data_IF_007140167681
#
_entry.id   IF_007140167681
#
_cell.length_a   1.000
_cell.length_b   1.000
_cell.length_c   1.000
_cell.angle_alpha   90.00
_cell.angle_beta   90.00
_cell.angle_gamma   90.00
#
_symmetry.space_group_name_H-M   'P 1'
#
loop_
_entity.id
_entity.type
_entity.pdbx_description
1 polymer ?
#
# COMPACT_ATOMS: atom_id res chain seq x y z
N UNK A 1 76.56 -50.09 52.73
CA UNK A 1 75.17 -49.33 52.08
C UNK A 1 75.52 -48.75 51.34
N UNK A 2 75.44 -48.72 49.99
CA UNK A 2 75.54 -48.35 48.43
C UNK A 2 73.95 -47.80 48.10
N UNK A 3 73.60 -46.76 48.33
CA UNK A 3 72.71 -46.05 47.56
C UNK A 3 72.75 -45.97 46.28
N UNK A 4 72.03 -46.72 45.32
CA UNK A 4 72.05 -47.01 44.23
C UNK A 4 71.05 -45.60 43.59
N UNK A 5 71.51 -44.19 43.08
CA UNK A 5 70.62 -43.43 42.12
C UNK A 5 70.29 -44.16 40.78
N UNK A 6 69.10 -43.89 41.14
CA UNK A 6 68.33 -44.37 39.62
C UNK A 6 68.65 -43.07 38.71
N UNK A 7 68.54 -42.97 37.45
CA UNK A 7 68.86 -41.92 36.16
C UNK A 7 67.29 -41.55 36.09
N UNK A 8 66.78 -40.13 36.53
CA UNK A 8 65.68 -39.94 35.91
C UNK A 8 65.98 -40.02 34.36
N UNK A 9 64.55 -40.35 34.00
CA UNK A 9 64.54 -40.49 33.00
C UNK A 9 63.56 -38.75 32.32
N UNK A 10 64.40 -38.53 31.10
CA UNK A 10 63.73 -37.17 31.06
C UNK A 10 61.73 -37.26 30.49
N UNK A 11 60.96 -36.30 30.97
CA UNK A 11 60.10 -36.67 30.64
C UNK A 11 59.97 -35.59 28.98
N UNK A 12 59.72 -36.72 28.48
CA UNK A 12 58.68 -36.21 27.17
C UNK A 12 57.88 -35.55 26.92
N UNK A 13 57.46 -33.90 27.83
CA UNK A 13 56.41 -33.49 28.04
C UNK A 13 56.24 -32.83 26.43
N UNK A 14 54.35 -33.55 26.59
CA UNK A 14 53.79 -33.20 25.24
C UNK A 14 54.27 -32.49 23.32
N UNK A 15 54.02 -33.81 22.89
CA UNK A 15 53.47 -33.36 21.72
C UNK A 15 51.89 -33.16 21.76
N UNK A 16 51.92 -31.71 22.29
CA UNK A 16 50.74 -30.43 22.28
C UNK A 16 50.81 -30.20 20.19
N UNK A 17 49.60 -31.99 19.66
CA UNK A 17 48.81 -31.41 18.54
C UNK A 17 48.33 -30.53 18.52
N UNK A 18 49.07 -29.22 17.95
CA UNK A 18 48.52 -28.01 17.73
C UNK A 18 47.61 -28.56 16.39
N UNK A 19 46.46 -28.48 16.55
CA UNK A 19 45.07 -28.70 15.75
C UNK A 19 45.22 -27.55 15.36
N UNK A 20 45.85 -26.91 14.28
CA UNK A 20 45.96 -25.64 13.60
C UNK A 20 45.13 -25.99 12.05
N UNK A 21 43.90 -26.63 12.23
CA UNK A 21 43.05 -26.32 11.53
C UNK A 21 42.80 -25.11 10.78
N UNK A 22 44.03 -24.87 10.45
CA UNK A 22 44.33 -23.67 9.13
C UNK A 22 43.30 -23.80 8.45
N UNK A 23 41.80 -22.79 8.92
CA UNK A 23 40.97 -22.60 7.56
C UNK A 23 41.35 -21.90 6.64
N UNK A 24 41.12 -22.68 5.51
CA UNK A 24 41.93 -21.93 4.22
C UNK A 24 41.13 -20.44 4.10
N UNK A 25 40.37 -20.44 4.15
CA UNK A 25 39.41 -19.18 4.62
C UNK A 25 39.31 -18.62 5.80
N UNK A 26 39.51 -17.53 5.72
CA UNK A 26 39.47 -16.42 7.50
C UNK A 26 37.78 -16.70 7.72
N UNK A 27 37.40 -17.42 8.55
CA UNK A 27 36.10 -17.00 9.02
C UNK A 27 35.59 -16.17 9.27
N UNK A 28 36.05 -14.91 9.21
CA UNK A 28 35.91 -13.36 9.64
C UNK A 28 36.34 -12.68 8.65
N UNK A 29 36.26 -12.70 7.07
CA UNK A 29 36.13 -11.05 6.45
C UNK A 29 35.43 -10.18 6.66
N UNK A 30 35.87 -9.15 6.71
CA UNK A 30 35.17 -8.05 6.95
C UNK A 30 34.71 -7.57 6.02
N UNK A 31 34.40 -8.08 4.66
CA UNK A 31 33.84 -8.06 3.63
C UNK A 31 32.67 -8.83 3.22
N UNK A 32 32.44 -10.10 4.31
CA UNK A 32 31.52 -11.15 4.18
C UNK A 32 30.61 -10.63 5.46
N UNK A 33 31.18 -9.57 6.17
CA UNK A 33 29.86 -9.29 7.23
C UNK A 33 29.19 -7.74 6.51
N UNK A 34 30.20 -7.25 6.03
CA UNK A 34 29.76 -6.24 5.20
C UNK A 34 28.21 -5.98 3.89
N UNK A 35 28.65 -7.27 3.26
CA UNK A 35 27.91 -7.65 2.53
C UNK A 35 26.46 -8.37 3.07
N UNK A 36 26.45 -8.91 4.45
CA UNK A 36 25.18 -9.45 4.54
C UNK A 36 24.55 -8.38 5.29
N UNK A 37 25.17 -7.20 5.95
CA UNK A 37 24.52 -6.08 6.46
C UNK A 37 23.90 -5.36 5.22
N UNK A 38 24.43 -5.26 4.13
CA UNK A 38 23.81 -5.00 3.09
C UNK A 38 22.79 -5.51 2.13
N UNK A 39 22.55 -6.71 2.26
CA UNK A 39 21.82 -7.32 1.60
C UNK A 39 20.71 -7.35 2.83
N UNK A 40 20.55 -7.27 4.35
CA UNK A 40 19.50 -7.42 5.21
C UNK A 40 19.19 -6.14 4.88
N UNK A 41 20.00 -4.87 4.74
CA UNK A 41 19.13 -3.82 4.84
C UNK A 41 18.23 -3.64 3.14
N UNK A 42 19.28 -4.34 2.19
CA UNK A 42 18.43 -4.51 0.97
C UNK A 42 16.98 -4.97 1.22
N UNK A 43 16.91 -5.84 1.96
CA UNK A 43 16.18 -6.57 2.34
C UNK A 43 14.82 -5.89 3.12
N UNK A 44 15.06 -5.13 4.21
CA UNK A 44 14.51 -4.58 4.91
C UNK A 44 13.35 -3.51 4.06
N UNK A 45 14.36 -2.87 2.97
CA UNK A 45 13.92 -1.87 2.54
C UNK A 45 12.77 -1.92 1.83
N UNK A 46 13.35 -3.25 0.82
CA UNK A 46 11.72 -4.05 -0.31
C UNK A 46 10.67 -4.39 0.48
N UNK A 47 11.36 -5.10 1.78
CA UNK A 47 9.67 -5.39 2.48
C UNK A 47 8.91 -3.91 3.30
N UNK A 48 9.69 -3.02 3.42
CA UNK A 48 9.06 -1.70 3.82
C UNK A 48 8.37 -1.16 2.40
N UNK A 49 8.64 -1.09 1.40
CA UNK A 49 8.24 -0.51 0.18
C UNK A 49 7.48 -1.59 -0.76
N UNK A 50 7.18 -2.79 -0.02
CA UNK A 50 6.07 -3.56 -0.68
C UNK A 50 5.05 -3.23 0.39
N UNK A 51 5.37 -3.44 1.69
CA UNK A 51 4.23 -3.33 2.41
C UNK A 51 3.26 -1.86 2.50
N UNK A 52 4.20 -0.91 2.09
CA UNK A 52 3.50 0.37 1.86
C UNK A 52 2.78 0.31 0.67
N UNK A 53 3.26 -0.05 -0.64
CA UNK A 53 2.61 -0.15 -1.73
C UNK A 53 1.11 -1.45 -1.63
N UNK A 54 1.39 -2.18 -0.91
CA UNK A 54 0.26 -3.38 -0.28
C UNK A 54 -1.17 -2.48 0.69
N UNK A 55 -0.40 -2.05 1.36
CA UNK A 55 -1.04 -0.84 2.22
C UNK A 55 -1.91 0.63 1.21
N UNK A 56 -1.24 1.17 0.78
CA UNK A 56 -1.80 2.17 -0.11
C UNK A 56 -3.15 1.50 -1.07
N UNK A 57 -2.73 0.26 -1.46
CA UNK A 57 -3.59 -0.56 -2.83
C UNK A 57 -5.02 -0.73 -1.83
N UNK A 58 -4.98 -1.47 -0.57
CA UNK A 58 -5.89 -1.80 -0.15
C UNK A 58 -6.68 -0.66 0.03
N UNK A 59 -6.14 0.35 1.08
CA UNK A 59 -6.59 1.36 1.65
C UNK A 59 -7.50 2.33 0.40
N UNK A 60 -6.99 2.17 -0.89
CA UNK A 60 -7.46 3.30 -2.32
C UNK A 60 -9.00 2.10 -2.26
N UNK A 61 -8.88 0.82 -2.39
CA UNK A 61 -9.92 0.14 -3.06
C UNK A 61 -11.34 0.39 -1.59
N UNK A 62 -10.78 -0.38 -0.25
CA UNK A 62 -11.64 0.33 0.89
C UNK A 62 -12.58 1.48 1.04
N UNK A 63 -11.60 2.71 0.38
CA UNK A 63 -12.35 4.34 0.46
C UNK A 63 -13.10 4.29 -0.95
N UNK A 64 -12.78 3.52 -2.37
CA UNK A 64 -13.01 3.40 -3.28
C UNK A 64 -14.88 2.84 -2.78
N UNK A 65 -14.76 1.60 -2.28
CA UNK A 65 -15.65 0.95 -2.48
C UNK A 65 -16.99 1.80 -0.86
N UNK A 66 -16.24 2.24 -0.02
CA UNK A 66 -17.05 2.87 1.25
C UNK A 66 -17.84 4.27 0.42
N UNK A 67 -17.14 4.90 -0.13
CA UNK A 67 -17.88 6.36 -1.45
C UNK A 67 -18.63 5.99 -2.48
N UNK A 68 -18.41 4.48 -3.11
CA UNK A 68 -18.85 4.52 -4.30
C UNK A 68 -20.66 3.82 -3.87
N UNK A 69 -20.66 3.67 -2.34
CA UNK A 69 -21.96 2.87 -2.19
C UNK A 69 -22.72 3.91 -1.75
N UNK A 70 -22.73 5.29 -1.78
CA UNK A 70 -23.36 6.40 -1.09
C UNK A 70 -23.49 7.16 -2.64
N UNK A 71 -24.43 7.45 -3.34
CA UNK A 71 -24.72 8.51 -4.12
C UNK A 71 -25.51 9.72 -3.46
N UNK A 72 -25.60 10.96 -4.32
CA UNK A 72 -26.55 12.18 -3.83
C UNK A 72 -27.13 12.89 -5.04
N UNK A 73 -28.73 12.72 -5.56
CA UNK A 73 -29.27 13.58 -5.87
C UNK A 73 -29.83 14.82 -5.04
N UNK A 74 -29.08 15.86 -6.02
CA UNK A 74 -29.07 17.23 -5.46
C UNK A 74 -30.40 17.93 -6.38
N UNK A 75 -31.81 18.66 -5.83
CA UNK A 75 -33.04 19.18 -6.53
C UNK A 75 -32.99 20.60 -6.07
N UNK A 76 -32.42 20.98 -7.15
CA UNK A 76 -32.76 22.66 -7.14
C UNK A 76 -34.32 23.52 -7.03
N UNK A 77 -34.10 24.28 -6.43
CA UNK A 77 -35.54 24.86 -6.91
C UNK A 77 -35.74 25.59 -8.38
N UNK A 78 -36.98 25.20 -8.78
CA UNK A 78 -37.50 25.77 -10.06
C UNK A 78 -38.27 26.50 -9.90
N UNK A 79 -39.05 27.85 -10.49
CA UNK A 79 -39.98 28.32 -10.54
C UNK A 79 -41.22 27.46 -11.27
N UNK A 80 -42.25 27.36 -10.58
CA UNK A 80 -43.33 26.52 -11.00
C UNK A 80 -43.53 25.60 -10.68
N UNK A 81 -42.06 24.91 -10.17
CA UNK A 81 -42.33 23.64 -9.57
C UNK A 81 -42.71 23.26 -8.36
N UNK A 82 -43.15 22.09 -7.64
CA UNK A 82 -43.42 21.81 -6.28
C UNK A 82 -42.08 21.04 -6.01
N UNK A 83 -40.93 21.49 -4.78
CA UNK A 83 -39.75 21.02 -4.74
C UNK A 83 -40.25 19.66 -3.72
N UNK A 84 -41.68 19.46 -3.21
CA UNK A 84 -41.78 17.99 -2.16
C UNK A 84 -42.27 17.06 -3.54
N UNK A 85 -42.71 17.50 -4.12
CA UNK A 85 -43.59 16.65 -5.56
C UNK A 85 -41.95 16.07 -6.12
N UNK A 86 -41.33 17.22 -6.60
CA UNK A 86 -39.82 16.72 -7.59
C UNK A 86 -38.88 15.37 -6.48
N UNK A 87 -38.90 16.08 -5.32
CA UNK A 87 -37.97 15.04 -4.24
C UNK A 87 -38.92 13.45 -3.55
N UNK A 88 -40.04 13.53 -4.10
CA UNK A 88 -41.26 11.89 -3.84
C UNK A 88 -40.50 11.10 -4.71
N UNK A 89 -40.86 12.09 -6.09
CA UNK A 89 -40.23 11.63 -7.94
C UNK A 89 -38.80 11.07 -7.96
N UNK A 90 -37.94 11.80 -7.23
CA UNK A 90 -36.48 11.47 -7.62
C UNK A 90 -36.19 10.20 -6.53
N UNK A 91 -36.57 10.19 -5.12
CA UNK A 91 -36.80 9.02 -3.82
C UNK A 91 -37.51 7.41 -4.80
N UNK A 92 -38.73 7.92 -5.66
CA UNK A 92 -39.31 7.21 -6.14
C UNK A 92 -38.71 5.91 -7.37
N UNK A 93 -37.60 6.97 -8.26
CA UNK A 93 -37.12 6.20 -9.16
C UNK A 93 -36.01 6.11 -8.92
N UNK A 94 -35.40 6.76 -7.37
CA UNK A 94 -34.29 6.10 -7.05
C UNK A 94 -34.19 4.27 -6.48
N UNK A 95 -35.71 4.63 -5.83
CA UNK A 95 -35.99 3.00 -5.34
C UNK A 95 -35.99 1.78 -6.31
N UNK A 96 -36.58 2.10 -7.76
CA UNK A 96 -37.11 1.46 -8.81
C UNK A 96 -36.00 1.47 -9.44
N UNK A 97 -34.76 1.96 -9.34
CA UNK A 97 -33.59 1.67 -9.88
C UNK A 97 -32.93 0.15 -9.34
N UNK A 98 -32.24 -0.94 -10.48
CA UNK A 98 -31.97 -2.26 -9.94
C UNK A 98 -30.46 -1.37 -9.11
N UNK A 99 -30.17 -2.69 -8.00
CA UNK A 99 -29.29 -2.14 -7.23
C UNK A 99 -29.03 -0.92 -6.27
N UNK A 100 -29.98 -0.71 -6.31
CA UNK A 100 -30.59 0.79 -5.18
C UNK A 100 -31.14 -0.18 -3.92
N UNK A 101 -30.00 0.15 -2.91
CA UNK A 101 -30.92 -0.35 -1.25
C UNK A 101 -31.69 0.14 -0.52
N UNK A 102 -31.48 1.42 -0.40
CA UNK A 102 -32.83 2.71 0.14
C UNK A 102 -32.65 4.16 -0.77
N UNK A 103 -33.42 5.06 -0.43
CA UNK A 103 -33.36 6.45 -1.03
C UNK A 103 -34.10 7.22 -0.15
N UNK A 104 -33.36 8.27 0.08
CA UNK A 104 -34.42 8.87 1.47
C UNK A 104 -33.82 10.67 1.33
N UNK A 105 -34.75 11.57 0.90
CA UNK A 105 -34.94 12.51 0.90
C UNK A 105 -34.18 13.36 2.31
N UNK A 106 -33.63 14.17 2.75
CA UNK A 106 -33.10 14.87 3.66
C UNK A 106 -34.26 15.55 4.12
N UNK A 107 -34.28 15.94 5.82
CA UNK A 107 -35.11 16.37 6.38
C UNK A 107 -34.65 18.31 5.54
N UNK A 108 -35.10 19.59 6.12
CA UNK A 108 -34.39 20.35 5.74
C UNK A 108 -33.89 20.94 7.15
N UNK A 109 -33.89 20.24 8.68
CA UNK A 109 -33.05 20.37 9.65
C UNK A 109 -31.83 19.41 9.64
N UNK A 110 -31.84 18.68 8.61
CA UNK A 110 -30.77 17.33 8.57
C UNK A 110 -29.78 18.36 7.76
N UNK A 111 -30.31 19.32 6.61
CA UNK A 111 -29.70 19.64 5.68
C UNK A 111 -29.16 20.76 6.76
N UNK A 112 -29.64 22.06 7.42
CA UNK A 112 -29.56 22.51 8.01
C UNK A 112 -27.82 22.23 8.97
N UNK A 113 -27.82 21.29 9.49
CA UNK A 113 -26.75 20.82 10.48
C UNK A 113 -25.89 20.22 9.43
N UNK A 114 -26.12 19.98 9.03
CA UNK A 114 -24.46 19.44 7.79
C UNK A 114 -24.09 21.10 7.57
N UNK A 115 -24.77 22.15 7.05
CA UNK A 115 -24.23 23.77 6.76
C UNK A 115 -23.92 24.63 8.25
N UNK A 116 -24.10 23.98 9.60
CA UNK A 116 -23.98 24.44 10.65
C UNK A 116 -22.44 24.55 10.68
N UNK A 117 -21.84 23.72 10.83
CA UNK A 117 -19.93 23.80 10.80
C UNK A 117 -19.28 24.87 9.83
N UNK A 118 -19.81 25.64 8.90
CA UNK A 118 -19.42 26.04 7.58
C UNK A 118 -20.34 27.54 7.86
N UNK A 119 -21.88 27.81 7.87
CA UNK A 119 -22.07 28.77 7.97
C UNK A 119 -22.29 29.22 9.55
N UNK A 120 -22.38 28.60 10.47
CA UNK A 120 -22.24 28.74 11.89
C UNK A 120 -23.90 28.55 12.53
N UNK A 121 -24.25 28.42 13.71
CA UNK A 121 -25.92 28.34 14.34
C UNK A 121 -26.48 29.45 14.27
N UNK A 122 -27.54 29.10 14.19
CA UNK A 122 -28.88 30.33 14.06
C UNK A 122 -28.66 31.17 12.88
N UNK A 123 -28.06 30.38 11.55
CA UNK A 123 -29.08 31.42 10.17
C UNK A 123 -30.06 30.55 10.34
N UNK A 124 -31.08 31.79 9.61
CA UNK A 124 -32.72 30.86 9.01
C UNK A 124 -32.21 30.82 7.64
N UNK A 125 -31.99 29.19 7.36
CA UNK A 125 -32.05 29.11 5.75
C UNK A 125 -33.39 29.02 5.14
N UNK A 126 -34.41 29.35 5.54
CA UNK A 126 -35.47 29.13 5.20
C UNK A 126 -35.80 30.25 4.15
N UNK A 127 -35.34 31.58 4.15
CA UNK A 127 -35.09 32.61 3.00
C UNK A 127 -34.02 32.29 2.32
N UNK A 128 -33.36 31.06 2.29
CA UNK A 128 -32.32 30.90 1.02
C UNK A 128 -32.97 29.65 0.34
N UNK A 129 -33.01 29.75 -1.43
CA UNK A 129 -32.89 28.75 -1.84
C UNK A 129 -32.04 27.81 -1.80
N UNK A 130 -32.14 27.11 -0.81
CA UNK A 130 -31.22 25.74 -0.92
C UNK A 130 -31.70 24.43 -1.49
N UNK A 131 -30.70 23.95 -2.35
CA UNK A 131 -30.75 22.86 -2.53
C UNK A 131 -31.15 21.69 -1.80
N UNK A 132 -32.33 20.77 -2.39
CA UNK A 132 -32.65 19.36 -1.84
C UNK A 132 -32.20 18.60 -1.83
N UNK A 133 -31.48 17.86 -0.58
CA UNK A 133 -30.59 16.10 -0.82
C UNK A 133 -31.49 15.07 -0.78
N UNK A 134 -31.29 13.87 -1.94
CA UNK A 134 -31.67 12.83 -1.45
C UNK A 134 -30.43 12.22 -1.39
N UNK A 135 -30.46 11.25 -0.33
CA UNK A 135 -28.96 10.37 -0.35
C UNK A 135 -29.48 8.61 -0.62
N UNK A 136 -28.87 8.05 -1.55
CA UNK A 136 -29.24 6.77 -2.61
C UNK A 136 -28.03 5.98 -2.12
N UNK A 137 -28.34 4.88 -1.60
CA UNK A 137 -27.88 3.98 -1.00
C UNK A 137 -27.80 2.65 -1.70
N UNK A 138 -26.39 2.44 -2.21
CA UNK A 138 -26.11 1.28 -3.36
C UNK A 138 -26.57 0.02 -2.36
N UNK A 139 -26.66 -1.48 -3.04
CA UNK A 139 -26.40 -2.52 -2.53
C UNK A 139 -25.72 -3.12 -2.73
N UNK A 140 -24.85 -2.76 -4.11
CA UNK A 140 -23.66 -3.32 -5.01
C UNK A 140 -23.21 -1.82 -5.65
N UNK A 141 -22.29 -1.36 -5.59
CA UNK A 141 -21.87 -0.13 -6.31
C UNK A 141 -21.32 0.02 -8.24
N UNK A 142 -21.29 -1.72 -8.32
CA UNK A 142 -21.13 -2.61 -9.06
C UNK A 142 -22.21 -3.15 -10.46
N UNK A 143 -23.28 -3.13 -9.44
CA UNK A 143 -24.56 -3.75 -9.95
C UNK A 143 -25.53 -2.81 -9.95
N UNK A 144 -25.47 -1.63 -9.49
CA UNK A 144 -26.30 -0.68 -9.67
C UNK A 144 -26.23 0.17 -11.36
N UNK A 145 -27.71 0.15 -11.73
CA UNK A 145 -27.95 1.07 -13.68
C UNK A 145 -27.37 2.39 -13.20
N UNK A 146 -26.56 2.87 -12.69
CA UNK A 146 -26.30 4.54 -12.33
C UNK A 146 -26.82 5.54 -13.34
N UNK A 147 -26.79 4.77 -15.06
CA UNK A 147 -27.03 5.19 -16.06
C UNK A 147 -28.12 5.07 -16.75
N UNK A 148 -29.18 4.80 -15.80
CA UNK A 148 -30.62 4.21 -15.63
C UNK A 148 -30.85 5.66 -15.05
N UNK A 149 -30.52 5.24 -14.00
CA UNK A 149 -31.24 6.78 -12.75
C UNK A 149 -30.52 7.79 -13.28
N UNK A 150 -29.60 8.23 -13.96
CA UNK A 150 -29.74 9.82 -14.30
C UNK A 150 -30.20 9.56 -15.46
N UNK A 151 -30.64 8.70 -16.84
CA UNK A 151 -31.52 9.41 -17.54
C UNK A 151 -32.62 9.13 -16.88
N UNK A 152 -33.55 8.60 -16.21
CA UNK A 152 -34.35 8.85 -15.44
C UNK A 152 -34.76 10.08 -14.81
N UNK A 153 -33.71 10.89 -13.62
CA UNK A 153 -33.59 12.10 -13.19
C UNK A 153 -34.01 12.71 -13.90
N UNK A 154 -33.28 13.04 -15.47
CA UNK A 154 -33.41 13.93 -16.64
C UNK A 154 -34.85 14.56 -16.10
N UNK A 155 -35.85 13.17 -16.44
CA UNK A 155 -37.34 13.97 -16.47
C UNK A 155 -37.69 14.84 -15.22
N UNK A 156 -37.06 15.21 -14.07
CA UNK A 156 -37.40 15.81 -12.95
C UNK A 156 -36.53 16.79 -13.30
N UNK A 157 -37.29 18.08 -13.52
CA UNK A 157 -36.97 19.14 -13.46
C UNK A 157 -36.04 19.83 -11.89
N UNK A 158 -34.88 20.13 -12.28
CA UNK A 158 -33.79 20.66 -11.15
C UNK A 158 -32.76 19.52 -10.61
N UNK A 159 -33.07 18.66 -10.69
CA UNK A 159 -32.59 17.25 -10.49
C UNK A 159 -31.22 17.15 -10.89
N UNK A 160 -30.17 16.92 -10.54
CA UNK A 160 -29.27 16.56 -10.83
C UNK A 160 -28.34 15.00 -9.74
N UNK A 161 -27.86 14.34 -10.48
CA UNK A 161 -27.09 12.71 -9.76
C UNK A 161 -26.02 13.51 -9.66
N UNK A 162 -24.99 13.10 -8.37
CA UNK A 162 -23.66 13.37 -8.57
C UNK A 162 -23.36 12.10 -8.27
N UNK A 163 -22.19 11.29 -8.51
CA UNK A 163 -21.72 10.02 -8.83
C UNK A 163 -20.29 10.17 -8.02
N UNK A 164 -20.00 11.42 -7.49
CA UNK A 164 -18.52 11.65 -6.97
C UNK A 164 -17.34 10.89 -8.18
N UNK A 165 -17.70 10.65 -9.23
CA UNK A 165 -17.30 9.68 -10.25
C UNK A 165 -16.07 10.82 -10.51
N UNK A 166 -15.55 12.10 -10.73
CA UNK A 166 -14.54 13.12 -10.49
C UNK A 166 -13.84 12.37 -9.77
N UNK A 167 -14.37 12.36 -8.37
CA UNK A 167 -13.27 11.98 -7.20
C UNK A 167 -12.97 10.85 -6.94
N UNK A 168 -13.47 9.96 -7.55
CA UNK A 168 -12.81 8.75 -7.48
C UNK A 168 -12.13 8.69 -7.94
N UNK A 169 -12.06 8.76 -9.61
CA UNK A 169 -10.99 8.95 -10.48
C UNK A 169 -10.24 9.52 -10.28
N UNK A 170 -9.95 10.54 -9.54
CA UNK A 170 -8.85 11.67 -9.15
C UNK A 170 -8.07 10.70 -7.93
N UNK A 171 -8.76 10.25 -7.10
CA UNK A 171 -8.08 9.08 -6.14
C UNK A 171 -7.07 7.57 -6.65
N UNK A 172 -8.22 7.19 -7.57
CA UNK A 172 -7.82 6.20 -8.51
C UNK A 172 -6.10 6.85 -9.19
N UNK A 173 -6.30 7.37 -9.80
CA UNK A 173 -5.35 8.13 -10.77
C UNK A 173 -3.94 8.36 -9.35
N UNK A 174 -4.44 8.86 -8.04
CA UNK A 174 -3.16 9.25 -7.10
C UNK A 174 -2.65 7.95 -6.61
N UNK A 175 -3.90 6.90 -5.70
CA UNK A 175 -3.41 5.93 -5.67
C UNK A 175 -2.63 4.82 -6.62
N UNK A 176 -2.55 4.62 -8.34
CA UNK A 176 -1.72 4.10 -9.06
C UNK A 176 -1.11 4.74 -9.22
N UNK A 177 -0.71 6.04 -9.11
CA UNK A 177 1.17 6.85 -9.61
C UNK A 177 1.81 6.12 -8.15
N UNK A 178 1.17 6.20 -6.54
CA UNK A 178 1.64 5.83 -5.60
C UNK A 178 2.55 4.41 -5.63
N UNK A 179 1.09 3.77 -6.11
CA UNK A 179 1.62 1.95 -6.45
C UNK A 179 2.77 2.16 -7.56
N UNK A 180 2.63 2.62 -9.05
CA UNK A 180 3.50 2.66 -9.70
C UNK A 180 5.16 2.84 -9.36
N UNK A 181 5.38 4.22 -8.16
CA UNK A 181 6.18 4.73 -7.89
C UNK A 181 7.20 3.88 -7.09
N UNK A 182 6.42 3.04 -6.05
CA UNK A 182 7.05 2.08 -5.54
C UNK A 182 7.33 0.83 -6.43
N UNK A 183 6.58 -0.01 -7.22
CA UNK A 183 6.94 -0.99 -7.45
C UNK A 183 8.57 -0.42 -8.65
N UNK A 184 8.59 1.22 -9.08
CA UNK A 184 9.70 1.28 -9.55
C UNK A 184 11.14 1.76 -8.29
N UNK A 185 10.49 1.67 -7.08
CA UNK A 185 11.47 1.92 -6.10
C UNK A 185 11.96 0.05 -5.86
N UNK A 186 11.17 -0.14 -6.04
CA UNK A 186 11.80 -1.93 -5.59
C UNK A 186 12.16 -2.65 -6.52
N UNK A 187 11.75 -2.16 -8.05
CA UNK A 187 12.85 -2.78 -8.96
C UNK A 187 14.15 -2.17 -8.90
N UNK A 188 14.49 -0.93 -8.72
CA UNK A 188 15.57 -0.83 -8.47
C UNK A 188 16.14 -0.97 -7.33
N UNK A 189 15.48 -1.80 -5.75
CA UNK A 189 16.11 -1.85 -4.93
C UNK A 189 16.91 -3.54 -5.14
N UNK A 190 16.24 -4.44 -6.32
CA UNK A 190 16.38 -5.13 -6.99
C UNK A 190 17.83 -5.44 -7.89
N UNK A 191 17.84 -4.30 -8.75
CA UNK A 191 18.92 -3.92 -9.88
C UNK A 191 20.10 -3.91 -8.58
N UNK A 192 19.89 -2.54 -7.62
CA UNK A 192 21.01 -2.61 -6.74
C UNK A 192 21.64 -3.42 -5.77
N UNK A 193 20.72 -4.81 -5.39
CA UNK A 193 21.01 -5.76 -4.64
C UNK A 193 21.98 -6.85 -5.35
N UNK A 194 21.58 -7.35 -7.06
CA UNK A 194 22.24 -7.97 -7.41
C UNK A 194 23.25 -7.21 -8.35
N UNK A 195 23.55 -6.22 -8.42
CA UNK A 195 24.60 -5.64 -8.63
C UNK A 195 25.79 -5.57 -7.57
N UNK A 196 25.18 -5.65 -6.30
CA UNK A 196 26.32 -5.43 -4.77
C UNK A 196 26.92 -6.40 -5.14
N UNK A 197 25.97 -7.93 -5.04
CA UNK A 197 26.36 -9.54 -4.94
C UNK A 197 27.57 -9.83 -6.10
N UNK A 198 27.37 -9.23 -6.90
CA UNK A 198 28.50 -9.45 -8.28
C UNK A 198 29.44 -8.52 -7.87
N UNK A 199 29.67 -7.03 -7.62
CA UNK A 199 30.59 -6.60 -7.09
C UNK A 199 31.48 -7.35 -5.87
N UNK A 200 30.82 -7.45 -4.75
CA UNK A 200 31.29 -8.24 -3.43
C UNK A 200 31.73 -9.67 -4.27
N UNK A 201 31.15 -10.72 -4.81
CA UNK A 201 31.20 -11.79 -5.66
C UNK A 201 33.34 -11.26 -6.28
N UNK A 202 32.84 -10.52 -7.21
CA UNK A 202 34.65 -10.56 -8.02
C UNK A 202 35.62 -9.97 -7.27
N UNK A 203 35.10 -8.82 -6.65
CA UNK A 203 36.29 -8.65 -5.19
C UNK A 203 36.63 -9.82 -4.02
N UNK A 204 35.98 -10.72 -3.71
CA UNK A 204 36.75 -11.80 -3.48
C UNK A 204 37.42 -13.06 -4.13
N UNK A 205 36.80 -12.77 -5.18
CA UNK A 205 37.79 -13.81 -6.04
C UNK A 205 39.01 -13.14 -6.54
N UNK A 206 39.49 -11.78 -6.69
CA UNK A 206 40.29 -11.03 -6.97
C UNK A 206 41.24 -10.79 -5.78
N UNK A 207 40.98 -10.76 -4.55
CA UNK A 207 41.55 -11.04 -3.37
C UNK A 207 41.98 -12.01 -2.96
N UNK A 208 41.66 -12.89 -3.84
CA UNK A 208 41.74 -14.80 -3.56
C UNK A 208 42.67 -15.65 -4.69
N UNK A 209 42.92 -14.49 -5.32
CA UNK A 209 43.89 -15.23 -6.83
C UNK A 209 44.77 -16.10 -6.58
N UNK A 210 45.48 -16.18 -5.67
CA UNK A 210 46.39 -16.54 -5.42
C UNK A 210 46.10 -18.36 -5.58
N UNK A 211 44.93 -18.25 -4.09
CA UNK A 211 44.07 -19.76 -3.62
C UNK A 211 43.67 -20.20 -5.33
N UNK A 212 42.66 -19.09 -5.84
CA UNK A 212 42.20 -19.94 -6.95
C UNK A 212 43.21 -20.43 -7.98
N UNK A 213 44.18 -19.75 -8.16
CA UNK A 213 44.96 -20.22 -9.34
C UNK A 213 45.68 -21.62 -8.66
N UNK A 214 45.79 -21.51 -7.60
CA UNK A 214 46.59 -23.34 -6.98
C UNK A 214 45.34 -24.00 -7.23
N UNK A 215 44.01 -23.65 -6.65
CA UNK A 215 43.20 -24.56 -6.84
C UNK A 215 42.78 -25.15 -8.32
N UNK A 216 43.42 -24.60 -9.37
CA UNK A 216 42.79 -24.72 -10.31
C UNK A 216 44.06 -25.38 -11.35
N UNK A 217 45.18 -25.04 -10.43
CA UNK A 217 46.05 -26.17 -11.42
C UNK A 217 46.34 -27.67 -10.41
N UNK A 218 45.49 -27.73 -9.54
CA UNK A 218 45.26 -29.36 -8.75
C UNK A 218 44.08 -29.89 -9.41
N UNK A 219 43.52 -28.91 -10.81
CA UNK A 219 42.33 -29.78 -11.17
C UNK A 219 40.87 -29.57 -10.96
N UNK A 220 40.61 -28.77 -9.91
CA UNK A 220 39.08 -28.13 -9.48
C UNK A 220 38.50 -27.28 -10.34
N UNK A 221 37.79 -27.76 -10.96
CA UNK A 221 36.89 -27.17 -12.41
C UNK A 221 35.61 -26.61 -11.13
#
# INVERSE_FOLDING_TARGET
MVELRLPRMPRFAGLATADRSSSIVPARSVAGRTLLLLIAIMTFLSGVTLGGVVLVQKSAIGWSQDVGRELTIQIRPVEGEVMDSNLRTAVALAEATPGVASARALTLDESQKLLEPWLGAGLDLSAIDIPRLVVVVLADSREADIGKLERDLAAVKGASLDTHAAWRQQLNVMAGTIVASGLLVLSLIVVATVLAIIFATRGTMASNREIVDVLHFIGAS
#
